data_IF_242566348619
#
_entry.id   IF_242566348619
#
_cell.length_a   1.000
_cell.length_b   1.000
_cell.length_c   1.000
_cell.angle_alpha   90.00
_cell.angle_beta   90.00
_cell.angle_gamma   90.00
#
_symmetry.space_group_name_H-M   'P 1'
#
loop_
_entity.id
_entity.type
_entity.pdbx_description
1 polymer ?
#
# COMPACT_ATOMS: atom_id res chain seq x y z
N UNK A 1 6.84 22.24 11.63
CA UNK A 1 6.54 21.28 11.01
C UNK A 1 7.80 20.49 10.11
N UNK A 2 8.13 19.20 10.36
CA UNK A 2 9.06 18.84 9.64
C UNK A 2 8.10 18.25 8.32
N UNK A 3 8.69 18.17 6.68
CA UNK A 3 8.13 17.56 5.97
C UNK A 3 8.29 15.83 6.02
N UNK A 4 7.01 15.39 5.77
CA UNK A 4 7.31 13.89 5.09
C UNK A 4 8.82 13.55 4.00
N UNK A 5 9.12 12.47 4.73
CA UNK A 5 9.64 12.31 3.33
C UNK A 5 9.70 11.04 2.86
N UNK A 6 9.14 10.86 1.50
CA UNK A 6 9.40 9.72 0.32
C UNK A 6 10.56 9.04 0.45
N UNK A 7 10.03 7.62 0.74
CA UNK A 7 10.86 6.10 0.83
C UNK A 7 10.56 5.14 -0.22
N UNK A 8 9.79 5.04 -0.49
CA UNK A 8 9.46 4.35 -1.73
C UNK A 8 8.37 5.05 -2.79
N UNK A 9 8.92 5.13 -4.21
CA UNK A 9 7.85 5.20 -5.07
C UNK A 9 8.22 4.43 -6.32
N UNK A 10 7.36 3.67 -6.62
CA UNK A 10 7.82 2.73 -8.23
C UNK A 10 6.25 2.54 -8.50
N UNK A 11 6.51 2.30 -9.63
CA UNK A 11 5.20 2.66 -10.95
C UNK A 11 5.34 1.46 -11.85
N UNK A 12 4.74 0.14 -11.86
CA UNK A 12 4.88 -0.42 -12.70
C UNK A 12 4.03 -1.12 -13.92
N UNK A 13 3.57 -0.52 -15.09
CA UNK A 13 2.51 -1.14 -16.11
C UNK A 13 2.87 -2.29 -16.48
N UNK A 14 1.86 -3.26 -16.68
CA UNK A 14 2.06 -4.14 -17.59
C UNK A 14 1.47 -4.48 -18.65
N UNK A 15 2.33 -5.26 -19.79
CA UNK A 15 1.49 -5.42 -20.85
C UNK A 15 -0.10 -5.71 -20.97
N UNK A 16 -0.62 -6.33 -20.25
CA UNK A 16 -1.93 -6.28 -20.04
C UNK A 16 -2.69 -5.11 -19.04
N UNK A 17 -2.47 -4.18 -19.41
CA UNK A 17 -2.70 -2.82 -18.86
C UNK A 17 -2.74 -2.45 -17.34
N UNK A 18 -2.46 -3.96 -16.65
CA UNK A 18 -2.91 -3.76 -14.99
C UNK A 18 -1.15 -2.71 -14.55
N UNK A 19 -1.46 -2.36 -13.83
CA UNK A 19 -0.37 -1.23 -12.70
C UNK A 19 -0.39 -1.62 -11.41
N UNK A 20 0.85 -1.56 -10.88
CA UNK A 20 1.06 -1.93 -10.11
C UNK A 20 1.84 -0.57 -9.97
N UNK A 21 1.51 0.06 -8.46
CA UNK A 21 2.24 1.32 -7.66
C UNK A 21 2.08 1.17 -6.04
N UNK A 22 3.39 1.38 -5.76
CA UNK A 22 3.53 1.29 -4.37
C UNK A 22 4.30 2.98 -4.28
N UNK A 23 4.18 3.36 -3.35
CA UNK A 23 3.83 4.96 -2.73
C UNK A 23 3.96 4.31 -0.92
N UNK A 24 5.22 5.08 -0.08
CA UNK A 24 5.24 5.26 1.23
C UNK A 24 6.35 6.23 1.20
N UNK A 25 5.78 6.82 2.72
CA UNK A 25 6.17 7.91 3.04
C UNK A 25 6.76 8.09 4.44
N UNK A 26 7.76 8.42 5.15
CA UNK A 26 8.03 8.42 6.52
C UNK A 26 7.78 9.71 6.80
N UNK A 27 6.77 9.73 7.90
CA UNK A 27 6.43 10.87 8.74
C UNK A 27 7.53 11.34 10.29
N UNK A 28 7.57 12.66 9.85
CA UNK A 28 8.42 13.45 11.33
C UNK A 28 8.08 12.79 12.45
N UNK A 29 9.01 12.85 13.49
CA UNK A 29 8.67 12.62 14.81
C UNK A 29 7.92 13.84 15.13
N UNK A 30 6.98 13.75 16.14
CA UNK A 30 6.02 12.55 16.81
C UNK A 30 5.05 11.98 16.16
N UNK A 31 4.64 12.39 14.41
CA UNK A 31 3.61 12.27 14.00
C UNK A 31 3.32 11.01 12.92
N UNK A 32 2.17 10.60 13.09
CA UNK A 32 1.62 9.94 13.20
C UNK A 32 0.13 9.71 11.96
N UNK A 33 -0.24 8.68 11.06
CA UNK A 33 -1.68 8.82 10.20
C UNK A 33 -2.25 8.08 11.44
N UNK A 34 -3.88 9.56 11.71
CA UNK A 34 -4.77 9.03 13.05
C UNK A 34 -5.38 7.86 12.53
N UNK A 35 -5.29 6.93 13.53
CA UNK A 35 -6.03 5.58 13.66
C UNK A 35 -4.12 4.48 13.49
N UNK A 36 -3.36 4.66 13.19
CA UNK A 36 -2.03 3.90 12.95
C UNK A 36 -0.97 4.38 14.04
N UNK A 37 -0.61 3.18 14.37
CA UNK A 37 0.39 3.39 15.92
C UNK A 37 1.97 3.58 15.00
N UNK A 38 2.36 3.99 13.94
CA UNK A 38 3.70 4.30 13.59
C UNK A 38 3.55 5.57 12.49
N UNK A 39 4.66 5.66 12.03
CA UNK A 39 4.89 7.08 11.43
C UNK A 39 5.39 6.91 9.50
N UNK A 40 4.58 5.95 9.90
CA UNK A 40 4.57 5.73 7.91
C UNK A 40 3.24 6.07 7.46
N UNK A 41 3.06 6.26 6.16
CA UNK A 41 2.01 6.94 5.48
C UNK A 41 2.54 5.86 4.41
N UNK A 42 1.28 4.89 3.62
CA UNK A 42 1.36 4.47 2.40
C UNK A 42 0.48 4.59 1.51
N UNK A 43 0.39 3.98 0.76
CA UNK A 43 -0.28 3.81 -0.86
C UNK A 43 0.13 2.57 -1.70
N UNK A 44 -0.20 1.28 -1.40
CA UNK A 44 -0.03 0.23 -2.30
C UNK A 44 -1.23 -0.11 -3.25
N UNK A 45 -0.97 -0.41 -4.84
CA UNK A 45 -1.98 -0.12 -5.51
C UNK A 45 -1.92 -1.67 -6.22
N UNK A 46 -2.60 -2.45 -6.92
CA UNK A 46 -2.71 -2.75 -7.89
C UNK A 46 -3.97 -3.26 -8.74
N UNK A 47 -4.20 -3.08 -10.15
CA UNK A 47 -5.34 -3.00 -10.50
C UNK A 47 -5.26 -2.65 -11.76
N UNK A 48 -6.44 -2.87 -12.98
CA UNK A 48 -6.54 -2.26 -14.18
C UNK A 48 -7.03 -1.05 -14.62
N UNK A 49 -7.10 -0.93 -15.16
CA UNK A 49 -7.66 0.89 -15.77
C UNK A 49 -9.44 0.43 -15.52
N UNK A 50 -9.66 1.23 -14.80
CA UNK A 50 -11.58 1.63 -13.65
C UNK A 50 -11.30 0.19 -12.40
N UNK A 51 -10.69 -0.22 -12.27
CA UNK A 51 -10.69 -1.78 -11.45
C UNK A 51 -9.67 -1.47 -10.57
N UNK A 52 -9.29 -1.35 -9.54
CA UNK A 52 -8.84 -1.68 -7.72
C UNK A 52 -9.14 -3.37 -8.03
N UNK A 53 -8.20 -3.74 -7.48
CA UNK A 53 -8.00 -5.59 -7.23
C UNK A 53 -7.62 -5.82 -6.25
N UNK A 54 -6.25 -5.18 -5.44
CA UNK A 54 -5.59 -5.12 -4.22
C UNK A 54 -5.17 -3.88 -3.76
N UNK A 55 -5.68 -2.88 -2.51
CA UNK A 55 -4.77 -1.95 -2.53
C UNK A 55 -4.39 -2.08 -0.71
N UNK A 56 -3.03 -1.88 -0.46
CA UNK A 56 -3.15 -1.36 0.81
C UNK A 56 -2.26 0.31 1.16
N UNK A 57 -3.66 1.17 2.27
CA UNK A 57 -3.22 2.40 2.29
C UNK A 57 -3.76 2.65 3.98
N UNK A 58 -2.71 3.42 4.85
CA UNK A 58 -4.06 4.11 6.19
C UNK A 58 -4.43 5.50 5.82
N UNK A 59 -5.60 5.12 5.93
CA UNK A 59 -6.29 6.46 5.96
C UNK A 59 -6.52 7.14 7.44
N UNK A 60 -6.80 8.22 7.66
CA UNK A 60 -7.08 9.17 8.72
C UNK A 60 -8.49 8.71 9.18
N UNK A 61 -8.46 7.98 10.39
CA UNK A 61 -9.97 7.78 10.89
C UNK A 61 -9.73 6.65 10.90
N UNK A 62 -9.90 5.67 10.00
CA UNK A 62 -9.64 3.87 9.95
C UNK A 62 -8.45 3.28 10.36
N UNK A 63 -7.43 3.53 9.95
CA UNK A 63 -5.51 3.33 10.29
C UNK A 63 -5.49 2.15 9.42
N UNK A 64 -4.73 1.17 9.38
CA UNK A 64 -4.07 0.44 8.25
C UNK A 64 -5.27 -0.67 7.94
N UNK A 65 -5.42 -0.52 6.31
CA UNK A 65 -6.19 -1.34 6.09
C UNK A 65 -6.10 -2.12 4.49
N UNK A 66 -6.68 -3.01 4.40
CA UNK A 66 -6.30 -3.66 2.63
C UNK A 66 -7.81 -3.84 2.38
N UNK A 67 -7.79 -3.36 0.93
CA UNK A 67 -8.68 -3.62 0.28
C UNK A 67 -8.45 -4.13 -1.21
N UNK A 68 -9.48 -5.88 -1.30
CA UNK A 68 -9.53 -6.92 -1.91
C UNK A 68 -10.73 -7.08 -2.75
N UNK A 69 -10.57 -6.07 -3.84
CA UNK A 69 -11.71 -5.64 -4.71
C UNK A 69 -13.07 -4.73 -3.83
N UNK A 70 -14.07 -5.27 -3.87
CA UNK A 70 -14.50 -4.16 -2.73
C UNK A 70 -14.78 -4.89 -1.56
N UNK A 71 -14.00 -5.66 -0.93
CA UNK A 71 -13.88 -5.68 0.63
C UNK A 71 -12.84 -5.41 1.29
N UNK A 72 -13.14 -4.82 2.43
CA UNK A 72 -12.12 -4.04 3.32
C UNK A 72 -11.76 -4.43 4.64
N UNK A 73 -10.95 -5.12 4.79
CA UNK A 73 -10.63 -5.26 5.83
C UNK A 73 -9.36 -3.96 7.24
N UNK A 74 -8.99 -4.64 8.51
CA UNK A 74 -8.39 -4.11 8.79
C UNK A 74 -6.51 -4.69 8.28
N UNK A 75 -5.44 -4.04 8.54
CA UNK A 75 -4.33 -4.69 8.35
C UNK A 75 -3.51 -4.29 9.85
N UNK A 76 -2.72 -5.54 10.39
CA UNK A 76 -1.67 -5.10 11.19
C UNK A 76 -0.25 -4.73 10.98
N UNK A 77 -0.37 -3.66 10.71
CA UNK A 77 1.52 -2.82 10.25
C UNK A 77 2.24 -3.83 11.24
N UNK A 78 3.24 -3.78 10.39
CA UNK A 78 4.70 -4.51 11.41
C UNK A 78 5.95 -4.05 10.72
N UNK A 79 5.88 -3.47 8.99
CA UNK A 79 6.92 -2.83 8.75
C UNK A 79 6.94 -2.31 7.30
N UNK A 80 7.43 -1.54 7.12
CA UNK A 80 7.49 -1.04 5.47
C UNK A 80 7.93 -2.67 4.27
N UNK A 81 8.77 -3.04 5.06
CA UNK A 81 9.05 -4.49 3.94
C UNK A 81 8.39 -5.55 4.27
N UNK A 82 7.63 -5.65 5.22
CA UNK A 82 6.84 -6.20 5.15
C UNK A 82 5.41 -6.44 4.46
N UNK A 83 4.87 -5.21 4.94
CA UNK A 83 3.68 -4.47 3.95
C UNK A 83 4.16 -4.65 2.54
N UNK A 84 5.14 -4.48 1.87
CA UNK A 84 5.50 -4.48 0.52
C UNK A 84 5.81 -6.06 0.19
N UNK A 85 6.09 -6.81 0.78
CA UNK A 85 6.47 -8.41 0.70
C UNK A 85 4.66 -8.82 0.52
N UNK A 86 4.18 -8.85 1.76
CA UNK A 86 2.95 -9.23 1.66
C UNK A 86 1.58 -8.67 0.40
N UNK A 87 2.05 -7.44 -0.12
CA UNK A 87 1.47 -7.28 -1.05
C UNK A 87 1.92 -7.60 -2.36
N UNK A 88 3.28 -7.55 -2.52
CA UNK A 88 3.72 -8.13 -3.65
C UNK A 88 3.65 -10.10 -3.59
N UNK A 89 3.35 -10.59 -2.88
CA UNK A 89 3.35 -11.89 -2.89
C UNK A 89 1.75 -11.98 -2.99
N UNK A 90 0.98 -11.55 -2.61
CA UNK A 90 -0.73 -11.39 -3.36
C UNK A 90 -0.67 -10.73 -4.73
N UNK A 91 -0.49 -9.93 -4.94
CA UNK A 91 -0.12 -9.43 -6.70
C UNK A 91 0.30 -10.37 -7.58
N UNK A 92 1.54 -11.33 -7.08
CA UNK A 92 2.03 -12.41 -7.69
C UNK A 92 0.66 -13.68 -8.02
N UNK A 93 0.27 -13.75 -6.92
CA UNK A 93 -0.92 -14.74 -6.53
C UNK A 93 -2.00 -14.57 -7.75
N UNK A 94 -2.29 -13.24 -7.87
CA UNK A 94 -3.16 -12.61 -8.60
C UNK A 94 -2.75 -12.77 -9.86
N UNK A 95 -1.45 -12.48 -10.22
CA UNK A 95 -0.80 -12.75 -11.61
C UNK A 95 -0.45 -14.27 -12.32
N UNK A 96 -0.36 -15.09 -11.60
CA UNK A 96 -0.50 -16.62 -11.70
C UNK A 96 1.34 -16.92 -11.71
N UNK A 97 2.05 -16.06 -10.36
CA UNK A 97 2.86 -16.47 -10.11
C UNK A 97 4.03 -15.37 -10.68
N UNK A 98 3.97 -14.30 -11.58
CA UNK A 98 4.89 -13.74 -12.34
C UNK A 98 4.83 -12.14 -11.83
N UNK A 99 5.61 -11.20 -11.67
CA UNK A 99 5.76 -9.54 -11.29
C UNK A 99 6.47 -9.05 -12.65
#
# INVERSE_FOLDING_TARGET
>A
MAAASLILNMKKTYPDGAILQLVAWRLPDPECVRGSTHRFKYRLFYGVPGTRLLSYDNEAGKGDHVHRGAVEAPYTFISVRELVRVFLDEVRTMRGGEL
#
